data_IF_652652827117
#
_entry.id   IF_652652827117
#
_cell.length_a   1.000
_cell.length_b   1.000
_cell.length_c   1.000
_cell.angle_alpha   90.00
_cell.angle_beta   90.00
_cell.angle_gamma   90.00
#
_symmetry.space_group_name_H-M   'P 1'
#
loop_
_entity.id
_entity.type
_entity.pdbx_description
1 polymer ?
#
# COMPACT_ATOMS: atom_id res chain seq x y z
N UNK A 1 -44.55 12.58 73.32
CA UNK A 1 -44.13 12.64 72.09
C UNK A 1 -44.61 11.06 71.83
N UNK A 2 -45.40 10.36 71.01
CA UNK A 2 -45.33 8.77 70.76
C UNK A 2 -44.54 8.52 70.16
N UNK A 3 -44.39 7.55 70.00
CA UNK A 3 -43.07 6.17 70.42
C UNK A 3 -43.31 5.91 69.03
N UNK A 4 -44.15 6.39 68.03
CA UNK A 4 -44.59 5.80 66.51
C UNK A 4 -43.64 7.11 65.59
N UNK A 5 -43.53 8.34 66.22
CA UNK A 5 -43.24 9.30 65.23
C UNK A 5 -41.55 8.96 65.24
N UNK A 6 -40.82 8.32 66.19
CA UNK A 6 -39.58 7.67 66.55
C UNK A 6 -39.29 7.00 65.08
N UNK A 7 -39.78 5.78 65.38
CA UNK A 7 -39.72 4.43 64.41
C UNK A 7 -39.93 5.25 63.04
N UNK A 8 -41.02 6.24 62.33
CA UNK A 8 -40.82 6.07 60.89
C UNK A 8 -39.57 7.34 61.16
N UNK A 9 -39.15 8.14 61.78
CA UNK A 9 -37.63 8.58 61.22
C UNK A 9 -36.28 7.85 61.40
N UNK A 10 -36.37 6.83 61.56
CA UNK A 10 -34.98 6.22 61.43
C UNK A 10 -35.20 4.92 60.34
N UNK A 11 -36.43 5.05 60.01
CA UNK A 11 -36.80 4.08 58.60
C UNK A 11 -36.49 5.10 57.40
N UNK A 12 -36.92 6.30 57.52
CA UNK A 12 -36.53 7.17 56.67
C UNK A 12 -34.79 8.07 56.05
N UNK A 13 -33.75 7.62 57.46
CA UNK A 13 -33.02 7.59 57.26
C UNK A 13 -31.62 6.31 56.58
N UNK A 14 -32.51 5.37 56.94
CA UNK A 14 -31.75 4.16 56.86
C UNK A 14 -31.80 4.48 54.60
N UNK A 15 -32.88 4.66 54.09
CA UNK A 15 -33.30 4.33 52.90
C UNK A 15 -32.80 5.56 52.16
N UNK A 16 -32.16 6.70 52.62
CA UNK A 16 -31.38 7.71 51.95
C UNK A 16 -29.85 7.34 52.17
N UNK A 17 -29.02 6.40 52.75
CA UNK A 17 -27.75 6.08 52.96
C UNK A 17 -27.44 5.30 51.52
N UNK A 18 -28.47 4.40 51.02
CA UNK A 18 -28.07 3.54 49.46
C UNK A 18 -28.26 4.26 48.89
N UNK A 19 -28.50 5.38 48.42
CA UNK A 19 -29.14 5.82 46.93
C UNK A 19 -27.38 6.83 46.70
N UNK A 20 -26.57 7.22 47.73
CA UNK A 20 -25.79 7.97 47.46
C UNK A 20 -24.33 7.24 47.46
N UNK A 21 -24.21 6.43 47.52
CA UNK A 21 -22.89 5.08 47.75
C UNK A 21 -22.67 4.36 45.68
N UNK A 22 -24.05 4.48 44.80
CA UNK A 22 -23.82 3.95 43.90
C UNK A 22 -23.42 5.01 43.01
N UNK A 23 -23.02 5.99 43.18
CA UNK A 23 -22.60 7.40 41.93
C UNK A 23 -21.49 7.32 42.07
N UNK A 24 -20.56 6.62 42.96
CA UNK A 24 -19.26 7.24 42.90
C UNK A 24 -17.77 6.68 42.28
N UNK A 25 -18.37 5.15 41.08
CA UNK A 25 -17.62 4.14 40.95
C UNK A 25 -17.59 3.81 39.46
N UNK A 26 -18.29 4.06 39.36
CA UNK A 26 -18.68 3.55 37.47
C UNK A 26 -18.34 4.90 36.44
N UNK A 27 -17.08 4.91 35.83
CA UNK A 27 -16.42 5.49 34.46
C UNK A 27 -16.97 5.38 33.18
N UNK A 28 -16.59 6.00 32.31
CA UNK A 28 -16.39 5.54 30.86
C UNK A 28 -15.26 4.98 30.94
N UNK A 29 -15.01 3.80 29.92
CA UNK A 29 -13.62 3.30 29.70
C UNK A 29 -13.03 4.48 28.50
N UNK A 30 -11.73 4.48 28.84
CA UNK A 30 -11.12 5.06 28.17
C UNK A 30 -10.56 4.53 26.73
N UNK A 31 -10.48 4.82 25.39
CA UNK A 31 -9.87 4.62 23.97
C UNK A 31 -8.61 5.05 23.87
N UNK A 32 -7.77 4.96 23.45
CA UNK A 32 -6.64 5.65 22.88
C UNK A 32 -5.94 4.88 21.93
N UNK A 33 -5.51 5.69 20.74
CA UNK A 33 -4.65 5.15 19.38
C UNK A 33 -3.14 4.87 20.27
N UNK A 34 -2.60 3.88 20.37
CA UNK A 34 -1.37 3.61 20.93
C UNK A 34 0.12 3.49 19.98
N UNK A 35 -0.17 2.98 18.64
CA UNK A 35 0.70 3.13 17.89
C UNK A 35 -0.61 3.25 16.20
N UNK A 36 0.14 3.65 15.48
CA UNK A 36 0.26 3.24 14.16
C UNK A 36 1.08 3.42 13.09
N UNK A 37 1.48 2.07 12.59
CA UNK A 37 2.98 1.90 12.18
C UNK A 37 2.54 1.21 10.67
N UNK A 38 3.25 1.04 9.69
CA UNK A 38 3.30 0.79 8.61
C UNK A 38 3.21 -0.67 8.23
N UNK A 39 2.58 -1.49 8.47
CA UNK A 39 3.08 -2.96 8.13
C UNK A 39 3.18 -3.84 6.92
N UNK A 40 2.59 -3.52 6.24
CA UNK A 40 3.11 -3.69 4.60
C UNK A 40 3.00 -2.65 3.59
N UNK A 41 4.09 -2.71 3.00
CA UNK A 41 4.29 -2.29 1.70
C UNK A 41 4.48 -2.66 0.58
N UNK A 42 4.13 -2.37 -0.71
CA UNK A 42 4.08 -2.67 -2.25
C UNK A 42 4.02 -1.84 -2.85
N UNK A 43 4.02 -2.54 -4.37
CA UNK A 43 3.52 -1.37 -5.88
C UNK A 43 2.14 -1.21 -5.89
N UNK A 44 1.23 -2.04 -5.21
CA UNK A 44 -0.04 -2.78 -5.32
C UNK A 44 -1.04 -1.93 -4.08
N UNK A 45 0.06 -1.76 -2.78
CA UNK A 45 -0.39 -0.67 -2.00
C UNK A 45 0.08 -1.05 -0.63
N UNK A 46 -0.57 -0.81 1.01
CA UNK A 46 -0.21 -0.32 2.09
C UNK A 46 -0.86 -0.86 2.74
N UNK A 47 -0.43 -1.58 4.06
CA UNK A 47 -1.33 -2.18 5.10
C UNK A 47 -0.79 -1.33 6.78
N UNK A 48 -1.79 -0.44 6.85
CA UNK A 48 -1.37 0.26 8.00
C UNK A 48 -1.94 -0.79 9.36
N UNK A 49 -1.31 -0.83 10.56
CA UNK A 49 -1.53 -1.32 11.31
C UNK A 49 -2.08 -0.72 12.83
N UNK A 50 -2.91 -0.07 13.06
CA UNK A 50 -3.61 0.25 14.47
C UNK A 50 -3.47 -0.58 15.58
N UNK A 51 -2.66 0.68 16.74
CA UNK A 51 -2.97 -0.03 17.80
C UNK A 51 -3.77 0.36 18.79
N UNK A 52 -4.43 0.09 19.61
CA UNK A 52 -5.95 0.73 20.50
C UNK A 52 -5.77 0.57 21.73
N UNK A 53 -5.55 0.97 22.59
CA UNK A 53 -5.01 0.65 23.88
C UNK A 53 -6.60 0.72 24.60
N UNK A 54 -7.36 0.28 25.47
CA UNK A 54 -8.96 0.35 25.86
C UNK A 54 -8.49 0.28 27.38
N UNK A 55 -9.21 1.64 28.32
CA UNK A 55 -8.57 0.85 29.39
C UNK A 55 -10.15 0.97 30.30
N UNK A 56 -9.95 0.27 31.36
CA UNK A 56 -11.09 -0.29 32.16
C UNK A 56 -11.28 0.24 33.36
N UNK A 57 -11.40 2.14 33.88
CA UNK A 57 -10.91 2.36 35.32
C UNK A 57 -12.11 1.78 36.03
N UNK A 58 -13.02 0.70 36.01
CA UNK A 58 -13.89 0.40 36.74
C UNK A 58 -13.53 -0.91 37.32
N UNK A 59 -14.29 -1.07 38.60
CA UNK A 59 -14.02 -1.97 39.64
C UNK A 59 -14.82 -3.59 39.16
N UNK A 60 -15.30 -3.52 37.96
CA UNK A 60 -16.02 -4.56 37.33
C UNK A 60 -16.01 -4.77 35.79
N UNK A 61 -16.08 -5.69 35.46
CA UNK A 61 -15.89 -6.19 34.18
C UNK A 61 -16.34 -5.22 33.05
N UNK A 62 -16.55 -4.95 32.00
CA UNK A 62 -17.24 -4.38 30.61
C UNK A 62 -16.97 -5.21 29.32
N UNK A 63 -18.14 -5.05 28.61
CA UNK A 63 -18.11 -5.84 27.71
C UNK A 63 -17.74 -4.59 26.47
N UNK A 64 -16.82 -4.90 25.24
CA UNK A 64 -17.26 -4.47 24.21
C UNK A 64 -17.88 -5.29 23.15
N UNK A 65 -19.23 -4.76 22.79
CA UNK A 65 -19.90 -4.98 21.90
C UNK A 65 -19.53 -5.14 20.47
N UNK A 66 -18.23 -4.36 19.91
CA UNK A 66 -17.86 -3.87 18.74
C UNK A 66 -17.45 -2.31 18.51
N UNK A 67 -16.32 -2.10 17.13
CA UNK A 67 -16.35 -0.90 16.66
C UNK A 67 -16.57 -1.10 15.33
N UNK A 68 -16.59 -0.03 15.22
CA UNK A 68 -17.02 0.38 13.63
C UNK A 68 -15.79 1.63 13.50
N UNK A 69 -15.04 1.80 11.99
CA UNK A 69 -13.97 2.51 11.46
C UNK A 69 -14.06 2.94 9.93
N UNK A 70 -13.86 4.13 9.76
CA UNK A 70 -13.85 4.83 8.61
C UNK A 70 -12.04 5.03 8.16
N UNK A 71 -11.88 4.92 6.96
CA UNK A 71 -10.44 5.44 6.49
C UNK A 71 -10.74 6.61 5.22
N UNK A 72 -10.12 7.88 5.53
CA UNK A 72 -10.03 8.88 4.94
C UNK A 72 -8.74 9.16 4.47
N UNK A 73 -8.75 9.30 2.97
CA UNK A 73 -7.02 9.76 2.29
C UNK A 73 -7.47 10.74 1.74
N UNK A 74 -6.33 12.20 1.43
CA UNK A 74 -6.46 13.33 1.39
C UNK A 74 -8.12 14.06 1.20
N UNK A 75 -8.78 13.46 2.58
CA UNK A 75 -10.10 14.07 2.55
C UNK A 75 -11.49 13.19 2.10
N UNK A 76 -10.96 12.65 1.38
CA UNK A 76 -12.08 11.21 0.55
C UNK A 76 -12.14 10.07 0.86
N UNK A 77 -13.20 9.82 1.56
CA UNK A 77 -13.84 7.89 2.44
C UNK A 77 -13.09 7.28 1.57
N UNK A 78 -12.31 6.31 2.00
CA UNK A 78 -11.67 5.34 1.15
C UNK A 78 -12.61 3.76 1.32
N UNK A 79 -12.48 3.89 2.60
CA UNK A 79 -13.54 2.73 2.99
C UNK A 79 -13.46 3.05 4.51
N UNK A 80 -14.60 1.94 5.13
CA UNK A 80 -15.57 1.68 6.18
C UNK A 80 -15.70 0.24 6.63
N UNK A 81 -15.76 0.21 7.91
CA UNK A 81 -15.74 -1.09 8.31
C UNK A 81 -16.34 -1.00 9.89
N UNK A 82 -16.97 -2.29 10.16
CA UNK A 82 -17.57 -2.96 11.38
C UNK A 82 -16.95 -4.32 12.20
N UNK A 83 -16.59 -4.10 13.11
CA UNK A 83 -16.09 -5.49 13.65
C UNK A 83 -16.89 -5.30 14.92
N UNK A 84 -17.35 -6.48 14.89
CA UNK A 84 -18.08 -7.24 15.71
C UNK A 84 -17.17 -8.20 16.87
N UNK A 85 -17.27 -7.56 18.29
CA UNK A 85 -16.25 -8.03 19.04
C UNK A 85 -16.45 -8.37 20.30
N UNK A 86 -16.47 -9.57 20.47
CA UNK A 86 -17.15 -10.25 22.23
C UNK A 86 -15.78 -10.07 22.83
N UNK A 87 -15.07 -8.57 23.44
CA UNK A 87 -14.15 -8.63 23.84
C UNK A 87 -14.17 -8.28 25.57
N UNK A 88 -14.24 -9.03 26.91
CA UNK A 88 -14.61 -8.92 27.57
C UNK A 88 -13.03 -8.06 28.65
N UNK A 89 -13.38 -6.92 28.84
CA UNK A 89 -12.80 -6.18 30.05
C UNK A 89 -12.53 -6.98 31.06
N UNK A 90 -11.44 -7.12 31.87
CA UNK A 90 -11.72 -7.16 33.49
C UNK A 90 -11.41 -6.27 34.12
N UNK A 91 -12.09 -5.95 34.94
CA UNK A 91 -11.96 -4.62 36.16
C UNK A 91 -10.37 -4.33 36.10
N UNK A 92 -10.62 -2.74 36.29
CA UNK A 92 -9.10 -2.22 36.28
C UNK A 92 -8.19 -2.64 35.24
N UNK A 93 -8.79 -3.08 34.36
CA UNK A 93 -7.38 -3.94 33.25
C UNK A 93 -7.25 -2.92 31.85
N UNK A 94 -6.52 -2.96 31.45
CA UNK A 94 -5.75 -2.88 30.48
C UNK A 94 -5.99 -3.47 29.06
N UNK A 95 -6.26 -3.23 27.79
CA UNK A 95 -6.06 -4.25 26.68
C UNK A 95 -5.92 -3.56 25.31
N UNK A 96 -5.33 -4.20 24.63
CA UNK A 96 -4.54 -3.40 23.08
C UNK A 96 -5.29 -4.27 21.89
N UNK A 97 -6.02 -3.29 21.57
CA UNK A 97 -6.94 -4.03 20.35
C UNK A 97 -6.38 -3.79 18.69
N UNK A 98 -5.45 -4.80 18.12
CA UNK A 98 -4.89 -4.68 16.75
C UNK A 98 -5.90 -4.29 15.34
N UNK A 99 -5.97 -3.50 14.84
CA UNK A 99 -6.44 -3.30 13.63
C UNK A 99 -5.86 -3.14 12.58
N UNK A 100 -5.72 -4.04 11.37
CA UNK A 100 -5.43 -3.63 10.26
C UNK A 100 -5.73 -3.22 9.10
N UNK A 101 -5.59 -2.12 8.48
CA UNK A 101 -6.18 -1.67 7.16
C UNK A 101 -5.61 -1.33 6.08
N UNK A 102 -5.34 -2.06 5.09
CA UNK A 102 -5.11 -2.93 4.04
C UNK A 102 -5.45 -1.45 3.11
N UNK A 103 -4.58 -0.69 2.04
CA UNK A 103 -5.10 0.37 1.26
C UNK A 103 -4.37 -0.17 -0.10
N UNK A 104 -5.11 -0.21 -0.93
CA UNK A 104 -5.06 -0.85 -2.55
C UNK A 104 -4.74 0.86 -3.42
N UNK A 105 -3.62 1.08 -3.68
CA UNK A 105 -3.42 1.77 -4.92
C UNK A 105 -4.07 2.24 -5.86
N UNK A 106 -4.74 1.46 -6.60
CA UNK A 106 -5.26 1.48 -7.45
C UNK A 106 -6.87 2.12 -7.15
N UNK A 107 -7.44 1.84 -6.34
CA UNK A 107 -8.85 2.68 -5.47
C UNK A 107 -8.30 4.53 -5.26
N UNK A 108 -6.81 4.39 -5.13
CA UNK A 108 -6.41 5.84 -4.85
C UNK A 108 -6.36 6.45 -6.39
N UNK A 109 -5.53 6.23 -7.52
CA UNK A 109 -5.41 6.43 -8.55
C UNK A 109 -6.61 6.37 -9.28
N UNK A 110 -7.59 5.78 -9.00
CA UNK A 110 -9.06 6.24 -9.70
C UNK A 110 -9.80 7.29 -9.38
N UNK A 111 -9.55 7.24 -7.73
CA UNK A 111 -10.60 8.26 -6.96
C UNK A 111 -10.37 9.41 -6.65
N UNK A 112 -8.77 9.59 -6.80
CA UNK A 112 -8.21 10.91 -6.10
C UNK A 112 -7.06 11.34 -7.56
N UNK A 113 -7.35 11.91 -8.58
CA UNK A 113 -6.21 12.45 -9.36
C UNK A 113 -5.21 13.28 -8.95
N UNK A 114 -5.83 13.61 -7.83
CA UNK A 114 -4.79 14.70 -7.05
C UNK A 114 -3.38 13.79 -6.33
N UNK A 115 -3.72 12.66 -5.95
CA UNK A 115 -2.59 11.88 -5.60
C UNK A 115 -1.58 11.43 -6.69
N UNK A 116 -1.65 11.02 -7.91
CA UNK A 116 -1.13 10.48 -8.90
C UNK A 116 -0.06 10.85 -8.84
N UNK A 117 0.90 12.16 -8.43
CA UNK A 117 1.66 12.74 -8.26
C UNK A 117 2.84 12.78 -7.21
N UNK A 118 1.84 12.41 -5.92
CA UNK A 118 2.54 12.50 -4.85
C UNK A 118 3.22 11.54 -4.28
N UNK A 119 4.28 11.63 -3.28
CA UNK A 119 5.05 10.21 -3.09
C UNK A 119 4.25 9.98 -1.60
N UNK A 120 3.46 10.67 -1.02
CA UNK A 120 2.85 10.69 0.57
C UNK A 120 1.35 10.78 0.43
N UNK A 121 0.32 10.00 0.88
CA UNK A 121 -0.89 10.80 0.98
C UNK A 121 -1.18 10.60 2.69
N UNK A 122 -1.82 12.01 3.01
CA UNK A 122 -2.64 11.96 4.37
C UNK A 122 -3.87 11.25 4.39
N UNK A 123 -4.15 10.60 5.73
CA UNK A 123 -4.97 9.85 5.95
C UNK A 123 -5.56 10.30 7.46
N UNK A 124 -6.95 10.47 7.11
CA UNK A 124 -7.54 9.90 8.52
C UNK A 124 -7.87 8.87 9.16
N UNK A 125 -8.09 8.08 10.26
CA UNK A 125 -9.09 6.84 11.16
C UNK A 125 -9.89 7.48 11.91
N UNK A 126 -10.92 7.83 11.64
CA UNK A 126 -12.19 7.47 12.90
C UNK A 126 -12.53 6.15 13.24
N UNK A 127 -12.58 5.95 14.38
CA UNK A 127 -12.95 5.04 14.87
C UNK A 127 -13.99 5.42 16.22
N UNK A 128 -14.76 4.32 16.53
CA UNK A 128 -15.80 4.40 17.76
C UNK A 128 -15.84 2.73 17.98
N UNK A 129 -15.83 2.53 19.37
CA UNK A 129 -15.71 1.88 20.67
C UNK A 129 -17.20 1.60 21.15
N UNK A 130 -17.66 0.63 21.08
CA UNK A 130 -19.27 0.53 22.02
C UNK A 130 -18.99 -0.37 22.78
N UNK A 131 -18.91 0.16 23.87
CA UNK A 131 -19.07 -1.05 25.29
C UNK A 131 -20.40 -0.69 26.02
N UNK A 132 -20.92 -1.91 26.34
CA UNK A 132 -21.66 -1.91 27.59
C UNK A 132 -21.36 -1.61 28.86
N UNK A 133 -22.19 -1.11 29.31
CA UNK A 133 -21.13 -0.07 30.73
C UNK A 133 -22.22 -0.80 31.82
N UNK A 134 -22.55 -0.91 33.06
CA UNK A 134 -23.60 -1.02 34.11
C UNK A 134 -24.00 0.29 34.62
N UNK A 135 -25.19 0.52 34.40
CA UNK A 135 -25.58 1.81 35.11
C UNK A 135 -25.52 2.91 33.65
N UNK A 136 -24.95 2.61 33.47
CA UNK A 136 -24.58 3.84 31.91
C UNK A 136 -24.86 3.46 30.73
N UNK A 137 -25.26 1.92 31.07
CA UNK A 137 -25.85 1.46 29.45
C UNK A 137 -24.75 1.80 28.30
N UNK A 138 -24.89 1.51 26.61
CA UNK A 138 -24.18 1.87 25.89
C UNK A 138 -23.58 3.03 25.63
N UNK A 139 -22.37 2.78 25.88
CA UNK A 139 -21.37 4.27 25.13
C UNK A 139 -20.70 3.85 24.17
N UNK A 140 -20.44 5.00 23.54
CA UNK A 140 -19.49 4.86 22.36
C UNK A 140 -18.36 5.57 22.58
N UNK A 141 -17.01 5.63 22.42
CA UNK A 141 -16.34 6.30 22.59
C UNK A 141 -15.27 7.12 21.20
N UNK A 142 -15.53 7.52 20.51
CA UNK A 142 -14.69 7.85 19.39
C UNK A 142 -13.25 7.84 19.53
N UNK A 143 -12.46 8.04 18.72
CA UNK A 143 -10.95 7.84 18.61
C UNK A 143 -10.61 8.51 17.03
N UNK A 144 -9.69 9.13 17.01
CA UNK A 144 -9.37 9.85 15.95
C UNK A 144 -7.47 9.66 15.85
N UNK A 145 -6.99 8.88 14.75
CA UNK A 145 -5.73 9.23 14.25
C UNK A 145 -5.42 9.79 12.64
N UNK A 146 -4.52 10.60 12.88
CA UNK A 146 -4.03 11.39 11.37
C UNK A 146 -2.39 10.88 11.24
N UNK A 147 -2.35 10.73 10.26
CA UNK A 147 -0.97 10.38 9.89
C UNK A 147 -0.56 10.42 8.37
N UNK A 148 0.80 10.19 7.56
CA UNK A 148 0.80 9.69 6.17
C UNK A 148 0.96 8.42 5.72
N UNK A 149 0.66 8.16 4.53
CA UNK A 149 1.05 6.89 4.11
C UNK A 149 1.76 6.90 3.18
N UNK A 150 2.57 6.48 3.04
CA UNK A 150 4.09 6.36 1.05
C UNK A 150 3.36 6.18 0.07
N UNK A 151 3.30 6.38 -1.03
CA UNK A 151 2.65 6.31 -2.13
C UNK A 151 3.90 5.66 -3.20
N UNK A 152 3.97 4.29 -4.04
CA UNK A 152 5.00 4.04 -4.49
C UNK A 152 4.50 3.95 -5.98
N UNK A 153 5.24 4.19 -6.72
CA UNK A 153 4.53 4.56 -8.50
C UNK A 153 5.82 3.09 -8.60
N UNK A 154 5.21 2.83 -9.86
CA UNK A 154 5.99 1.90 -10.95
C UNK A 154 7.00 2.18 -11.45
N UNK A 155 8.30 1.17 -11.46
CA UNK A 155 9.23 1.60 -12.22
C UNK A 155 9.04 2.04 -13.48
N UNK A 156 9.67 2.80 -14.46
CA UNK A 156 9.70 3.05 -16.06
C UNK A 156 10.59 2.39 -16.46
N UNK A 157 10.17 1.06 -17.38
CA UNK A 157 11.52 0.76 -18.57
C UNK A 157 11.32 1.47 -19.47
N UNK A 158 12.35 2.37 -19.95
CA UNK A 158 12.51 2.47 -21.56
C UNK A 158 13.70 2.01 -22.20
N UNK A 159 13.03 2.02 -24.09
CA UNK A 159 13.89 1.78 -25.09
C UNK A 159 14.78 2.83 -25.47
N UNK A 160 15.85 2.81 -24.93
CA UNK A 160 16.44 4.29 -25.43
C UNK A 160 17.11 4.47 -26.91
N UNK A 161 17.87 3.11 -26.94
CA UNK A 161 18.38 2.76 -28.39
C UNK A 161 18.61 1.36 -28.66
N UNK A 162 18.37 1.22 -30.04
CA UNK A 162 18.84 -0.22 -30.85
C UNK A 162 20.08 -0.38 -31.39
N UNK A 163 21.11 -0.90 -31.04
CA UNK A 163 22.42 -1.21 -31.72
C UNK A 163 22.38 -2.24 -32.82
N UNK A 164 22.22 -2.25 -34.18
CA UNK A 164 22.85 -3.30 -34.66
C UNK A 164 23.97 -4.13 -34.64
N UNK A 165 24.48 -4.92 -33.84
CA UNK A 165 25.93 -5.48 -33.99
C UNK A 165 26.05 -6.07 -34.70
N UNK A 166 24.90 -7.01 -35.47
CA UNK A 166 25.19 -7.82 -36.90
C UNK A 166 23.52 -8.14 -37.47
N UNK A 167 23.22 -8.06 -38.63
CA UNK A 167 22.39 -8.31 -39.97
C UNK A 167 22.97 -9.09 -41.10
N UNK A 168 22.10 -10.10 -40.99
CA UNK A 168 22.37 -11.08 -42.36
C UNK A 168 20.74 -11.36 -42.80
N UNK A 169 20.82 -12.16 -44.04
CA UNK A 169 19.23 -12.29 -44.31
C UNK A 169 18.48 -13.18 -43.78
N UNK A 170 18.78 -13.59 -42.55
CA UNK A 170 18.44 -14.92 -41.90
C UNK A 170 18.40 -14.30 -39.90
N UNK A 171 19.53 -13.55 -39.79
CA UNK A 171 19.23 -12.99 -38.37
C UNK A 171 19.88 -11.94 -38.35
N UNK A 172 19.56 -11.26 -36.83
CA UNK A 172 19.80 -9.77 -36.13
C UNK A 172 20.03 -9.83 -34.83
N UNK A 173 21.76 -9.61 -34.86
CA UNK A 173 21.91 -9.04 -33.20
C UNK A 173 21.72 -7.84 -33.04
N UNK A 174 21.00 -7.26 -31.87
CA UNK A 174 20.49 -6.60 -31.44
C UNK A 174 21.48 -6.26 -30.31
N UNK A 175 21.77 -5.08 -29.63
CA UNK A 175 21.92 -4.47 -28.51
C UNK A 175 21.19 -3.39 -27.97
N UNK A 176 20.34 -3.70 -27.22
CA UNK A 176 18.99 -3.15 -26.29
C UNK A 176 19.68 -2.30 -25.05
N UNK A 177 19.60 -0.44 -25.43
CA UNK A 177 20.41 0.38 -24.26
C UNK A 177 18.77 0.08 -23.69
N UNK A 178 18.42 -0.16 -22.55
CA UNK A 178 17.20 0.12 -21.64
C UNK A 178 17.55 0.66 -20.47
N UNK A 179 16.90 1.91 -20.10
CA UNK A 179 17.21 2.68 -19.03
C UNK A 179 15.71 2.07 -17.97
N UNK A 180 16.10 1.74 -16.55
CA UNK A 180 14.79 1.79 -15.60
C UNK A 180 14.64 2.64 -14.32
N UNK A 181 13.87 3.54 -14.77
CA UNK A 181 14.02 4.60 -13.95
C UNK A 181 13.06 4.71 -12.56
N UNK A 182 13.44 4.40 -11.41
CA UNK A 182 12.76 4.24 -10.16
C UNK A 182 12.27 6.00 -9.53
N UNK A 183 11.02 6.18 -9.50
CA UNK A 183 10.35 7.26 -9.63
C UNK A 183 10.30 7.65 -7.29
N UNK A 184 10.82 6.39 -6.89
CA UNK A 184 10.20 6.54 -5.60
C UNK A 184 11.26 7.33 -4.40
N UNK A 185 11.30 7.00 -3.34
CA UNK A 185 12.47 7.37 -1.93
C UNK A 185 12.52 6.73 -1.83
N UNK A 186 12.59 4.89 -2.01
CA UNK A 186 12.87 3.75 -1.93
C UNK A 186 13.82 3.65 -2.94
N UNK A 187 15.01 2.46 -2.77
CA UNK A 187 15.57 1.20 -3.53
C UNK A 187 14.33 0.72 -4.06
N UNK A 188 14.37 0.45 -5.34
CA UNK A 188 13.82 -0.64 -5.92
C UNK A 188 14.95 -1.96 -6.75
N UNK A 189 14.39 -2.93 -6.56
CA UNK A 189 15.31 -3.85 -7.39
C UNK A 189 14.39 -5.20 -7.91
N UNK A 190 14.07 -5.21 -9.58
CA UNK A 190 13.94 -5.75 -9.87
C UNK A 190 14.34 -7.33 -10.67
N UNK A 191 14.18 -8.38 -10.22
CA UNK A 191 13.95 -9.56 -10.04
C UNK A 191 14.11 -10.10 -11.54
N UNK A 192 15.04 -9.55 -12.60
CA UNK A 192 14.54 -9.60 -14.02
C UNK A 192 14.14 -8.89 -14.64
N UNK A 193 14.18 -9.39 -16.04
CA UNK A 193 13.17 -8.12 -16.78
C UNK A 193 12.87 -9.70 -17.79
N UNK A 194 11.73 -9.62 -18.37
CA UNK A 194 11.21 -11.14 -19.17
C UNK A 194 9.80 -9.97 -19.84
N UNK A 195 9.77 -9.42 -20.76
CA UNK A 195 8.94 -8.61 -21.56
C UNK A 195 8.87 -8.93 -22.60
N UNK A 196 7.95 -8.99 -23.59
CA UNK A 196 7.50 -9.09 -24.81
C UNK A 196 7.80 -7.49 -25.63
N UNK A 197 8.47 -7.27 -26.68
CA UNK A 197 8.99 -6.67 -27.46
C UNK A 197 8.64 -6.57 -28.72
N UNK A 198 7.53 -5.57 -29.24
CA UNK A 198 6.73 -5.08 -30.35
C UNK A 198 7.91 -3.67 -30.86
N UNK A 199 7.82 -3.95 -32.65
CA UNK A 199 8.55 -2.62 -32.87
C UNK A 199 7.51 -2.11 -34.03
N UNK A 200 7.00 -1.47 -34.72
CA UNK A 200 6.17 -1.27 -35.09
C UNK A 200 5.06 -1.65 -35.17
N UNK A 201 4.34 -1.98 -34.18
CA UNK A 201 3.76 -2.79 -33.57
C UNK A 201 3.43 -3.94 -34.11
N UNK A 202 4.34 -4.59 -34.41
CA UNK A 202 4.82 -6.24 -34.93
C UNK A 202 5.91 -6.65 -33.44
N UNK A 203 5.28 -7.56 -33.32
CA UNK A 203 6.26 -8.35 -32.39
C UNK A 203 7.46 -8.85 -32.92
N UNK A 204 8.72 -8.89 -32.06
CA UNK A 204 9.66 -9.24 -32.50
C UNK A 204 11.07 -10.40 -31.61
N UNK A 205 10.07 -10.50 -30.77
CA UNK A 205 10.56 -11.34 -29.50
C UNK A 205 10.40 -10.47 -28.07
N UNK A 206 10.93 -11.34 -27.28
CA UNK A 206 11.39 -10.98 -25.61
C UNK A 206 12.34 -10.49 -25.50
N UNK A 207 12.82 -9.44 -24.59
CA UNK A 207 13.26 -8.80 -24.02
C UNK A 207 13.72 -9.21 -22.75
N UNK A 208 15.02 -10.30 -22.54
CA UNK A 208 14.99 -11.10 -21.11
C UNK A 208 16.62 -10.55 -21.14
N UNK A 209 16.52 -10.04 -19.15
CA UNK A 209 17.49 -9.75 -18.25
C UNK A 209 17.02 -10.71 -16.79
N UNK A 210 18.27 -11.93 -16.93
CA UNK A 210 18.31 -12.63 -15.97
C UNK A 210 18.99 -11.55 -14.66
N UNK A 211 19.84 -11.07 -14.39
CA UNK A 211 20.06 -10.46 -13.72
C UNK A 211 19.05 -9.50 -12.61
N UNK A 212 19.74 -9.09 -11.47
CA UNK A 212 18.74 -8.16 -10.80
C UNK A 212 19.31 -6.68 -11.00
N UNK A 213 18.14 -5.82 -11.09
CA UNK A 213 18.32 -4.74 -11.55
C UNK A 213 18.08 -3.73 -10.39
N UNK A 214 19.28 -3.29 -9.72
CA UNK A 214 19.30 -2.23 -8.51
C UNK A 214 18.85 -0.60 -9.23
N UNK A 215 17.92 0.17 -8.32
CA UNK A 215 17.71 1.43 -9.15
C UNK A 215 17.71 2.23 -7.70
N UNK A 216 18.80 2.72 -7.20
CA UNK A 216 18.39 4.14 -6.46
C UNK A 216 17.33 4.40 -6.31
N UNK A 217 17.01 5.10 -4.70
CA UNK A 217 15.91 6.32 -4.86
C UNK A 217 15.55 7.12 -5.86
N UNK A 218 14.76 7.21 -6.22
CA UNK A 218 14.82 8.51 -7.42
C UNK A 218 16.01 8.65 -8.36
N UNK A 219 16.49 7.11 -9.00
CA UNK A 219 17.52 7.14 -9.91
C UNK A 219 17.26 6.76 -10.60
N UNK A 220 18.17 6.45 -11.89
CA UNK A 220 18.10 5.72 -13.54
C UNK A 220 19.03 4.83 -13.29
N UNK A 221 19.01 3.56 -13.28
CA UNK A 221 19.79 2.36 -13.86
C UNK A 221 20.10 2.32 -15.35
N UNK A 222 20.90 1.73 -16.21
CA UNK A 222 20.88 1.42 -17.91
C UNK A 222 21.79 0.43 -17.45
N UNK A 223 21.28 -0.37 -18.44
CA UNK A 223 21.96 -1.64 -18.93
C UNK A 223 21.13 -2.05 -20.25
N UNK A 224 22.61 -3.26 -21.13
CA UNK A 224 22.91 -3.35 -22.20
C UNK A 224 21.71 -4.79 -22.23
N UNK A 225 20.97 -5.11 -23.23
CA UNK A 225 20.52 -6.59 -23.11
C UNK A 225 20.86 -7.17 -24.61
N UNK A 226 21.20 -8.17 -24.94
CA UNK A 226 21.49 -8.20 -26.05
C UNK A 226 20.20 -9.46 -26.85
N UNK A 227 19.84 -8.97 -28.10
CA UNK A 227 18.52 -9.55 -28.20
C UNK A 227 19.10 -10.42 -30.08
N UNK A 228 19.01 -11.80 -30.10
CA UNK A 228 19.06 -12.32 -31.41
C UNK A 228 17.36 -12.26 -32.05
N UNK A 229 17.36 -11.71 -33.76
CA UNK A 229 15.74 -11.90 -34.19
C UNK A 229 16.28 -13.23 -35.02
N UNK A 230 15.14 -14.07 -35.44
CA UNK A 230 15.06 -14.74 -36.47
C UNK A 230 14.76 -14.05 -37.56
N UNK A 231 15.21 -13.53 -38.15
CA UNK A 231 14.29 -13.13 -39.69
C UNK A 231 13.52 -13.74 -40.82
N UNK A 232 14.16 -15.18 -40.74
CA UNK A 232 13.03 -16.40 -41.55
C UNK A 232 12.01 -15.93 -41.05
N UNK A 233 11.52 -16.27 -39.87
CA UNK A 233 10.68 -16.11 -39.19
C UNK A 233 9.19 -14.84 -39.03
N UNK A 234 10.37 -13.45 -39.22
CA UNK A 234 9.68 -12.30 -38.88
C UNK A 234 9.34 -11.76 -40.27
N UNK A 235 9.91 -12.43 -41.07
CA UNK A 235 9.84 -11.65 -42.49
C UNK A 235 10.73 -10.60 -43.05
N UNK A 236 10.51 -10.22 -43.86
CA UNK A 236 11.25 -9.02 -44.76
C UNK A 236 10.71 -7.47 -45.02
N UNK A 237 10.13 -7.40 -44.06
CA UNK A 237 9.88 -6.10 -43.24
C UNK A 237 10.43 -6.05 -41.96
N UNK A 238 10.57 -6.44 -41.66
CA UNK A 238 11.44 -6.16 -40.40
C UNK A 238 12.92 -6.44 -40.93
N UNK A 239 13.32 -6.91 -41.46
CA UNK A 239 14.61 -6.75 -42.13
C UNK A 239 15.07 -5.46 -42.74
N UNK A 240 13.62 -4.90 -43.70
CA UNK A 240 14.02 -3.59 -44.20
C UNK A 240 13.54 -2.29 -43.25
N UNK A 241 12.99 -2.95 -42.07
CA UNK A 241 12.93 -1.92 -40.85
C UNK A 241 14.41 -1.69 -40.09
N UNK A 242 15.27 -2.35 -40.04
CA UNK A 242 16.66 -2.76 -39.44
C UNK A 242 17.66 -2.42 -40.25
N UNK A 243 17.47 -2.64 -41.77
CA UNK A 243 18.49 -2.47 -42.64
C UNK A 243 18.58 -0.91 -43.13
N UNK A 244 16.93 -0.06 -42.81
CA UNK A 244 17.26 1.50 -43.31
C UNK A 244 17.15 1.97 -41.97
N UNK A 245 17.16 1.57 -40.59
CA UNK A 245 17.82 2.33 -39.74
C UNK A 245 16.48 3.29 -38.88
N UNK A 246 16.96 4.49 -38.64
CA UNK A 246 16.05 5.60 -38.16
C UNK A 246 15.61 5.04 -36.89
N UNK A 247 14.55 6.05 -36.71
CA UNK A 247 13.50 6.01 -35.32
C UNK A 247 12.47 4.86 -35.20
N UNK A 248 12.27 4.07 -34.64
CA UNK A 248 10.91 2.91 -34.60
C UNK A 248 10.46 3.36 -32.86
N UNK A 249 8.93 3.05 -33.30
CA UNK A 249 8.03 2.97 -32.23
C UNK A 249 8.27 1.45 -31.51
N UNK A 250 8.19 1.01 -30.07
CA UNK A 250 8.03 0.17 -29.60
C UNK A 250 7.12 0.33 -28.44
N UNK A 251 6.80 -1.14 -28.04
CA UNK A 251 6.12 -1.32 -27.06
C UNK A 251 6.34 -2.75 -26.69
N UNK A 252 6.74 -1.84 -24.86
CA UNK A 252 7.06 -3.74 -23.50
C UNK A 252 5.93 -4.14 -23.11
N UNK A 253 5.34 -5.31 -22.84
CA UNK A 253 4.39 -5.86 -22.12
C UNK A 253 4.80 -7.00 -21.50
N UNK A 254 4.33 -7.19 -20.28
CA UNK A 254 5.08 -8.83 -19.21
C UNK A 254 4.73 -8.21 -17.71
N UNK A 255 5.70 -8.88 -16.97
CA UNK A 255 5.73 -8.80 -15.85
C UNK A 255 6.43 -8.57 -15.13
N UNK A 256 6.63 -7.44 -14.01
CA UNK A 256 7.78 -7.23 -13.06
C UNK A 256 7.89 -7.49 -11.62
N UNK A 257 8.64 -8.30 -11.27
CA UNK A 257 8.89 -8.92 -10.01
C UNK A 257 9.71 -7.80 -8.90
N UNK A 258 9.25 -7.35 -8.78
CA UNK A 258 9.77 -6.35 -7.78
C UNK A 258 9.97 -6.43 -6.17
N UNK A 259 11.16 -5.59 -5.64
CA UNK A 259 11.51 -6.06 -4.08
C UNK A 259 12.31 -4.74 -3.70
N UNK A 260 12.73 -4.58 -2.53
CA UNK A 260 13.00 -3.81 -2.02
C UNK A 260 13.89 -4.28 -0.78
N UNK A 261 15.18 -3.37 -0.14
CA UNK A 261 15.53 -3.26 0.83
C UNK A 261 14.67 -2.94 2.48
N UNK A 262 13.79 -2.00 1.72
CA UNK A 262 13.01 -1.90 2.72
C UNK A 262 12.59 -2.69 3.84
N UNK A 263 12.48 -2.78 5.04
CA UNK A 263 11.78 -4.03 5.89
C UNK A 263 10.18 -4.18 5.93
N UNK A 264 9.76 -3.01 5.46
CA UNK A 264 7.97 -3.10 5.46
C UNK A 264 7.75 -3.68 3.90
N UNK A 265 8.42 -3.70 3.25
CA UNK A 265 8.27 -4.02 1.94
C UNK A 265 8.09 -5.35 1.44
N UNK A 266 7.17 -5.91 0.70
CA UNK A 266 6.55 -7.51 0.36
C UNK A 266 6.34 -7.46 -1.30
N UNK A 267 7.43 -8.29 -1.36
CA UNK A 267 7.66 -8.46 -2.93
C UNK A 267 6.48 -8.97 -3.41
N UNK A 268 6.34 -8.24 -4.85
CA UNK A 268 5.07 -8.34 -5.76
C UNK A 268 5.86 -8.50 -7.42
N UNK A 269 4.72 -9.15 -7.73
CA UNK A 269 4.36 -9.30 -9.45
C UNK A 269 3.45 -8.80 -9.68
N UNK A 270 3.66 -7.69 -11.02
CA UNK A 270 2.87 -6.65 -11.21
C UNK A 270 3.07 -6.68 -12.76
N UNK A 271 1.68 -6.38 -13.08
CA UNK A 271 1.70 -6.52 -14.67
C UNK A 271 2.31 -5.00 -15.30
N UNK A 272 2.95 -5.05 -16.21
CA UNK A 272 3.77 -3.82 -16.77
C UNK A 272 3.71 -3.82 -18.29
N UNK A 273 3.29 -2.35 -18.31
CA UNK A 273 2.95 -2.51 -20.02
C UNK A 273 4.46 -0.77 -20.01
N UNK A 274 4.67 -0.73 -21.53
CA UNK A 274 5.16 0.53 -21.52
C UNK A 274 5.65 1.12 -23.33
N UNK A 275 5.59 1.76 -23.59
CA UNK A 275 5.66 2.42 -24.89
C UNK A 275 6.59 3.59 -25.21
N UNK A 276 7.04 3.50 -26.49
CA UNK A 276 7.90 4.37 -26.73
C UNK A 276 8.41 5.00 -28.17
N UNK A 277 9.83 5.84 -28.18
CA UNK A 277 10.61 5.96 -29.82
C UNK A 277 11.75 5.46 -29.09
N UNK A 278 12.65 4.79 -29.68
CA UNK A 278 14.12 4.11 -29.59
C UNK A 278 14.54 4.58 -31.03
N UNK A 279 16.05 5.08 -30.95
CA UNK A 279 16.77 5.05 -32.18
C UNK A 279 17.56 3.94 -32.85
N UNK A 280 17.30 3.22 -34.09
CA UNK A 280 17.97 2.57 -34.50
C UNK A 280 19.21 2.64 -35.35
N UNK A 281 20.48 2.36 -34.64
CA UNK A 281 21.52 2.90 -35.33
C UNK A 281 22.74 1.74 -35.77
N UNK A 282 23.05 1.53 -36.56
CA UNK A 282 24.29 0.41 -37.06
C UNK A 282 24.93 0.50 -36.10
N UNK A 283 25.13 -0.50 -35.45
CA UNK A 283 26.68 -0.44 -34.32
C UNK A 283 27.60 -0.22 -34.62
N UNK A 284 28.27 1.22 -35.16
CA UNK A 284 29.35 1.49 -35.44
C UNK A 284 30.60 0.29 -34.53
N UNK A 285 31.65 -0.74 -35.14
CA UNK A 285 32.43 -1.41 -34.63
C UNK A 285 33.51 -0.19 -34.41
N UNK A 286 33.71 0.50 -33.09
CA UNK A 286 34.93 1.22 -33.20
C UNK A 286 36.20 0.14 -33.04
N UNK A 287 36.53 -0.35 -34.12
CA UNK A 287 38.09 -0.48 -33.70
C UNK A 287 38.91 0.31 -34.51
N UNK A 288 39.33 1.76 -33.82
CA UNK A 288 40.97 2.04 -34.10
C UNK A 288 41.83 1.35 -32.78
#
# INVERSE_FOLDING_TARGET
MPLRARLLLATALLLAGCAGLVKSGIGRPKVSVESAKLASLSFQGATLQFGFGVDNPNPVGLHLDGFDYALSVEGARMMEGRQDSKLDLAANAKQTIELPVTLKYQQLWTGLRQVVEKKEAGYVLDAGFAFDVPVLGRVRIPVRREGNLPLLRMPRIRLERIAIAGLSARAADLALSVAVDNPNDLEAELQGIDTGLTLNQRSVGRLVHEGTVRVAANGTERLTVPLRLDLVQLGSAVFRMLSNGGVVDYGLDGNLSLTSSEPAFVASEVPFSGNGRAELSSGASGTR
#
